data_IF_067221686534
#
_entry.id   IF_067221686534
#
_cell.length_a   1.000
_cell.length_b   1.000
_cell.length_c   1.000
_cell.angle_alpha   90.00
_cell.angle_beta   90.00
_cell.angle_gamma   90.00
#
_symmetry.space_group_name_H-M   'P 1'
#
loop_
_entity.id
_entity.type
_entity.pdbx_description
1 polymer ?
#
# COMPACT_ATOMS: atom_id res chain seq x y z
N UNK A 1 -14.68 17.89 7.08
CA UNK A 1 -15.12 16.58 8.36
C UNK A 1 -16.68 16.86 8.50
N UNK A 2 -17.93 15.70 8.09
CA UNK A 2 -18.98 15.52 8.56
C UNK A 2 -19.08 14.37 10.01
N UNK A 3 -19.79 14.75 10.56
CA UNK A 3 -19.60 13.84 12.06
C UNK A 3 -21.43 13.80 12.23
N UNK A 4 -21.79 12.43 12.33
CA UNK A 4 -22.98 12.43 12.75
C UNK A 4 -23.59 11.44 13.68
N UNK A 5 -23.73 11.60 14.39
CA UNK A 5 -24.25 10.99 16.06
C UNK A 5 -25.52 10.47 16.41
N UNK A 6 -26.50 11.27 15.53
CA UNK A 6 -28.01 11.62 15.50
C UNK A 6 -28.35 9.92 14.70
N UNK A 7 -30.00 10.17 14.99
CA UNK A 7 -31.12 9.04 14.26
C UNK A 7 -30.69 9.87 13.06
N UNK A 8 -31.11 8.82 12.16
CA UNK A 8 -32.01 9.33 10.39
C UNK A 8 -32.39 8.33 10.54
N UNK A 9 -33.94 8.50 9.83
CA UNK A 9 -35.02 7.56 9.74
C UNK A 9 -35.57 7.65 8.19
N UNK A 10 -36.17 6.38 7.22
CA UNK A 10 -36.87 6.62 6.18
C UNK A 10 -37.60 5.39 6.33
N UNK A 11 -38.22 5.25 7.33
CA UNK A 11 -39.32 3.88 7.36
C UNK A 11 -39.98 3.27 6.63
N UNK A 12 -40.48 2.43 6.02
CA UNK A 12 -41.92 1.91 5.54
C UNK A 12 -42.80 1.85 6.51
N UNK A 13 -44.17 2.37 6.06
CA UNK A 13 -45.47 2.41 6.98
C UNK A 13 -45.44 0.92 7.80
N UNK A 14 -46.62 1.36 9.19
CA UNK A 14 -46.91 -0.29 9.47
C UNK A 14 -48.00 -0.69 8.98
N UNK A 15 -48.82 -0.73 7.88
CA UNK A 15 -49.53 -1.02 6.98
C UNK A 15 -48.72 -1.68 5.88
N UNK A 16 -48.20 -0.45 5.05
CA UNK A 16 -48.04 -0.90 4.36
C UNK A 16 -46.72 0.22 3.36
N UNK A 17 -45.76 0.00 2.30
CA UNK A 17 -44.88 1.20 1.84
C UNK A 17 -43.51 0.37 2.20
N UNK A 18 -42.57 0.64 1.14
CA UNK A 18 -41.53 0.50 1.08
C UNK A 18 -40.09 1.50 2.18
N UNK A 19 -39.32 1.32 2.85
CA UNK A 19 -37.99 2.29 3.44
C UNK A 19 -37.36 3.16 2.09
N UNK A 20 -37.05 4.19 2.69
CA UNK A 20 -36.44 5.30 1.93
C UNK A 20 -34.99 5.22 1.77
N UNK A 21 -35.03 5.75 0.83
CA UNK A 21 -33.49 6.40 0.81
C UNK A 21 -32.60 7.70 2.22
N UNK A 22 -31.54 7.15 2.96
CA UNK A 22 -30.96 8.01 3.79
C UNK A 22 -30.00 8.51 3.37
N UNK A 23 -29.47 9.22 2.89
CA UNK A 23 -27.97 9.65 2.76
C UNK A 23 -27.20 10.76 3.59
N UNK A 24 -26.11 10.14 4.12
CA UNK A 24 -25.14 11.17 4.72
C UNK A 24 -23.92 11.23 4.53
N UNK A 25 -23.05 12.38 3.71
CA UNK A 25 -22.71 12.91 3.20
C UNK A 25 -21.11 14.23 3.38
N UNK A 26 -20.15 13.14 3.26
CA UNK A 26 -18.76 14.09 3.94
C UNK A 26 -17.64 14.57 2.80
N UNK A 27 -17.22 15.60 2.87
CA UNK A 27 -16.30 16.84 1.46
C UNK A 27 -15.11 15.58 1.61
N UNK A 28 -14.70 15.40 2.67
CA UNK A 28 -13.24 14.35 3.19
C UNK A 28 -13.47 13.12 3.84
N UNK A 29 -14.13 13.49 5.11
CA UNK A 29 -14.03 12.30 6.33
C UNK A 29 -15.55 12.91 6.48
N UNK A 30 -15.88 11.05 6.72
CA UNK A 30 -17.34 11.37 7.28
C UNK A 30 -17.25 10.22 8.53
N UNK A 31 -17.73 11.06 9.82
CA UNK A 31 -17.54 9.62 11.08
C UNK A 31 -19.24 9.65 11.08
N UNK A 32 -19.55 8.68 11.13
CA UNK A 32 -21.38 7.87 10.91
C UNK A 32 -20.87 7.20 12.58
N UNK A 33 -21.12 7.88 14.12
CA UNK A 33 -21.72 6.87 14.82
C UNK A 33 -23.00 6.98 15.48
N UNK A 34 -24.17 7.36 14.49
CA UNK A 34 -25.35 7.44 14.75
C UNK A 34 -25.72 6.29 14.47
N UNK A 35 -27.17 6.19 14.02
CA UNK A 35 -28.23 4.96 13.91
C UNK A 35 -29.27 5.64 12.43
N UNK A 36 -28.96 4.74 11.86
CA UNK A 36 -30.14 4.89 10.21
C UNK A 36 -30.81 3.68 10.15
N UNK A 37 -32.21 4.10 10.13
CA UNK A 37 -33.32 3.26 10.06
C UNK A 37 -34.05 3.32 9.19
N UNK A 38 -33.83 2.40 8.04
CA UNK A 38 -34.15 2.61 6.62
C UNK A 38 -35.34 1.38 6.28
N UNK A 39 -36.11 0.49 7.69
CA UNK A 39 -36.36 -0.46 7.74
C UNK A 39 -38.29 -0.10 7.18
N UNK A 40 -38.69 -1.39 6.70
CA UNK A 40 -40.21 -1.44 6.18
C UNK A 40 -40.27 -2.80 6.71
N UNK A 41 -41.72 -2.88 7.65
CA UNK A 41 -41.84 -3.96 8.58
C UNK A 41 -42.85 -5.16 7.22
N UNK A 42 -43.59 -4.07 6.77
CA UNK A 42 -43.90 -5.02 5.27
C UNK A 42 -43.94 -4.02 3.95
N UNK A 43 -42.72 -3.87 3.83
CA UNK A 43 -42.31 -3.33 2.35
C UNK A 43 -40.77 -4.02 2.28
N UNK A 44 -40.33 -3.29 1.51
CA UNK A 44 -38.70 -3.32 0.86
C UNK A 44 -37.90 -2.67 2.01
N UNK A 45 -36.86 -3.21 2.11
CA UNK A 45 -36.00 -2.51 3.19
C UNK A 45 -35.49 -1.09 2.52
N UNK A 46 -35.45 0.07 2.78
CA UNK A 46 -34.82 1.12 1.97
C UNK A 46 -32.97 0.74 2.03
N UNK A 47 -31.99 1.97 2.05
CA UNK A 47 -30.68 1.85 1.54
C UNK A 47 -30.26 3.10 2.83
N UNK A 48 -29.03 3.07 3.31
CA UNK A 48 -28.27 4.40 3.88
C UNK A 48 -27.05 4.12 2.63
N UNK A 49 -26.42 5.01 2.05
CA UNK A 49 -25.88 5.59 1.25
C UNK A 49 -24.59 6.78 2.22
N UNK A 50 -23.77 6.57 2.32
CA UNK A 50 -22.32 7.23 2.78
C UNK A 50 -21.75 7.81 1.38
N UNK A 51 -21.38 8.88 2.01
CA UNK A 51 -20.91 9.51 0.46
C UNK A 51 -19.70 10.82 1.12
N UNK A 52 -18.80 9.81 1.49
CA UNK A 52 -17.03 10.13 1.58
C UNK A 52 -16.18 9.99 0.58
N UNK A 53 -14.79 10.49 0.97
CA UNK A 53 -13.77 10.30 -0.19
C UNK A 53 -13.37 8.84 0.87
N UNK A 54 -13.16 8.89 1.98
CA UNK A 54 -12.68 7.63 2.62
C UNK A 54 -13.71 6.88 3.13
N UNK A 55 -14.26 5.78 3.51
CA UNK A 55 -14.97 4.99 4.75
C UNK A 55 -14.27 4.20 5.75
N UNK A 56 -14.33 4.30 7.08
CA UNK A 56 -13.87 3.45 7.97
C UNK A 56 -14.88 3.07 8.92
N UNK A 57 -15.04 1.57 8.81
CA UNK A 57 -16.30 1.00 8.65
C UNK A 57 -15.31 -0.08 10.54
N UNK A 58 -15.68 0.36 11.44
CA UNK A 58 -14.93 -0.08 12.78
C UNK A 58 -16.61 -0.52 13.56
N UNK A 59 -15.86 -1.70 14.49
CA UNK A 59 -16.72 -2.12 15.79
C UNK A 59 -16.62 -1.97 17.01
N UNK A 60 -15.17 -0.84 17.05
CA UNK A 60 -14.63 -0.80 18.15
C UNK A 60 -12.94 -1.11 18.31
N UNK A 61 -12.27 -0.75 16.77
CA UNK A 61 -10.69 -1.11 17.24
C UNK A 61 -10.03 0.21 17.17
N UNK A 62 -8.90 0.20 18.46
CA UNK A 62 -8.18 0.91 18.30
C UNK A 62 -6.90 -0.24 17.16
N UNK A 63 -6.86 1.01 16.86
CA UNK A 63 -6.02 0.68 15.02
C UNK A 63 -6.54 0.65 13.90
N UNK A 64 -6.25 1.93 13.21
CA UNK A 64 -6.54 2.12 11.89
C UNK A 64 -6.66 1.12 11.13
N UNK A 65 -7.47 0.59 10.30
CA UNK A 65 -7.27 -0.68 9.12
C UNK A 65 -7.44 0.29 8.18
N UNK A 66 -6.26 0.29 7.15
CA UNK A 66 -6.13 1.06 5.85
C UNK A 66 -5.82 -0.33 4.93
N UNK A 67 -6.51 0.14 3.59
CA UNK A 67 -5.86 -1.04 2.57
C UNK A 67 -4.90 -0.57 1.91
N UNK A 68 -3.81 -1.05 1.45
CA UNK A 68 -2.65 -0.85 0.57
C UNK A 68 -3.22 -1.12 -0.66
N UNK A 69 -3.06 0.29 -1.56
CA UNK A 69 -3.40 -0.01 -2.77
C UNK A 69 -2.37 0.03 -3.66
N UNK A 70 -1.93 -0.86 -4.42
CA UNK A 70 -0.90 -0.49 -6.16
C UNK A 70 -1.12 0.57 -6.44
N UNK A 71 0.23 1.56 -6.12
CA UNK A 71 -0.21 3.10 -7.03
C UNK A 71 -0.25 3.04 -8.43
N UNK A 72 0.35 1.82 -9.38
CA UNK A 72 0.49 1.46 -10.26
C UNK A 72 -0.26 0.20 -10.71
N UNK A 73 -1.61 -0.09 -10.84
CA UNK A 73 -2.19 -1.39 -10.94
C UNK A 73 -2.45 -1.52 -12.53
N UNK A 74 -1.43 -2.64 -12.56
CA UNK A 74 -1.65 -3.69 -14.02
C UNK A 74 -1.83 -5.16 -13.67
N UNK A 75 -2.43 -6.01 -14.33
CA UNK A 75 -2.36 -6.96 -14.36
C UNK A 75 -0.94 -7.67 -14.48
N UNK A 76 -0.73 -8.51 -13.48
CA UNK A 76 0.95 -9.02 -13.60
C UNK A 76 1.82 -8.49 -12.85
N UNK A 77 1.65 -7.04 -12.20
CA UNK A 77 2.72 -6.18 -11.68
C UNK A 77 2.96 -6.64 -10.17
N UNK A 78 2.42 -7.96 -9.82
CA UNK A 78 2.53 -8.74 -8.89
C UNK A 78 2.46 -8.33 -7.13
N UNK A 79 2.07 -6.56 -7.02
CA UNK A 79 1.88 -5.88 -6.11
C UNK A 79 1.84 -6.50 -4.70
N UNK A 80 3.13 -6.13 -4.00
CA UNK A 80 2.40 -7.49 -2.43
C UNK A 80 3.08 -8.14 -2.53
N UNK A 81 3.97 -8.81 -3.04
CA UNK A 81 5.03 -10.16 -3.82
C UNK A 81 6.08 -10.23 -2.66
N UNK A 82 6.51 -8.57 -1.81
CA UNK A 82 7.41 -9.03 -0.82
C UNK A 82 6.89 -7.39 -0.25
N UNK A 83 6.63 -7.69 1.59
CA UNK A 83 6.18 -6.69 2.79
C UNK A 83 7.28 -6.84 3.55
N UNK A 84 7.65 -5.53 3.92
CA UNK A 84 8.59 -5.45 5.48
C UNK A 84 7.79 -4.05 5.97
N UNK A 85 7.96 -4.30 7.50
CA UNK A 85 7.81 -3.04 8.08
C UNK A 85 9.40 -3.04 8.93
N UNK A 86 9.62 -1.66 8.89
CA UNK A 86 10.57 -0.41 9.35
C UNK A 86 10.58 -0.32 10.56
N UNK A 87 11.34 -0.40 11.58
CA UNK A 87 11.94 0.56 12.84
C UNK A 87 10.80 1.28 13.00
N UNK A 88 11.00 2.51 12.04
CA UNK A 88 10.04 3.81 12.17
C UNK A 88 8.50 3.11 12.02
N UNK A 89 8.22 2.30 11.80
CA UNK A 89 6.88 1.74 11.44
C UNK A 89 6.16 1.76 10.20
N UNK A 90 6.88 2.59 9.09
CA UNK A 90 6.54 2.17 7.48
C UNK A 90 6.33 1.09 6.75
N UNK A 91 5.67 0.89 6.38
CA UNK A 91 5.56 -0.19 5.52
C UNK A 91 6.13 0.01 3.99
N UNK A 92 6.86 -1.45 3.71
CA UNK A 92 7.75 -1.37 2.49
C UNK A 92 7.06 -2.30 1.47
N UNK A 93 6.60 -2.34 0.59
CA UNK A 93 5.91 -3.49 -0.31
C UNK A 93 6.55 -3.15 -1.78
N UNK A 94 7.10 -4.54 -2.56
CA UNK A 94 7.56 -4.56 -3.44
C UNK A 94 6.02 -5.00 -4.55
N UNK A 95 6.45 -4.33 -6.03
CA UNK A 95 5.40 -4.60 -7.36
C UNK A 95 7.19 -5.13 -8.22
N UNK A 96 7.47 -6.12 -8.35
CA UNK A 96 8.60 -6.58 -9.10
C UNK A 96 8.40 -6.77 -10.47
N UNK A 97 6.92 -6.58 -11.24
CA UNK A 97 6.65 -6.75 -12.45
C UNK A 97 6.10 -5.50 -13.00
N UNK A 98 6.12 -4.18 -11.80
CA UNK A 98 5.42 -3.19 -11.96
C UNK A 98 6.36 -2.33 -13.22
N UNK A 99 5.16 -1.68 -14.31
CA UNK A 99 5.59 -1.36 -16.17
C UNK A 99 5.88 0.52 -15.85
N UNK A 100 5.36 1.08 -14.38
CA UNK A 100 5.34 2.29 -14.64
C UNK A 100 6.37 3.12 -15.19
N UNK A 101 7.58 3.22 -15.00
CA UNK A 101 9.02 3.75 -16.03
C UNK A 101 8.91 2.79 -17.00
N UNK A 102 9.62 1.59 -17.17
CA UNK A 102 9.62 0.92 -18.94
C UNK A 102 9.20 -0.31 -18.34
N UNK A 103 8.75 -1.32 -18.67
CA UNK A 103 8.51 -2.73 -19.24
C UNK A 103 9.22 -4.00 -18.14
N UNK A 104 8.30 -4.15 -16.90
CA UNK A 104 9.11 -5.13 -15.96
C UNK A 104 10.11 -4.08 -15.33
N UNK A 105 10.34 -3.05 -15.53
CA UNK A 105 11.07 -2.40 -14.55
C UNK A 105 10.74 -2.28 -13.41
N UNK A 106 9.71 -2.93 -12.67
CA UNK A 106 9.41 -3.12 -11.39
C UNK A 106 9.35 -1.47 -10.39
N UNK A 107 8.65 -1.93 -9.17
CA UNK A 107 8.70 -0.88 -7.92
C UNK A 107 8.87 -1.58 -6.45
N UNK A 108 9.37 -0.83 -5.92
CA UNK A 108 9.11 -0.80 -3.91
C UNK A 108 8.68 1.01 -3.86
N UNK A 109 7.63 0.53 -3.41
CA UNK A 109 6.70 1.09 -2.54
C UNK A 109 6.65 1.60 -0.73
N UNK A 110 6.68 3.20 -0.14
CA UNK A 110 6.67 2.77 0.63
C UNK A 110 5.33 3.44 1.47
N UNK A 111 5.07 2.96 2.71
CA UNK A 111 4.25 3.59 3.30
C UNK A 111 3.60 3.92 4.67
N UNK A 112 2.62 4.96 4.76
CA UNK A 112 2.85 5.51 5.73
C UNK A 112 1.68 4.80 6.59
N UNK A 113 1.43 4.20 7.85
CA UNK A 113 1.79 2.98 8.57
C UNK A 113 0.34 3.57 9.26
N UNK A 114 -0.33 5.30 9.40
CA UNK A 114 -1.11 5.27 10.22
C UNK A 114 -2.47 5.66 9.21
N UNK A 115 -2.09 6.31 7.88
CA UNK A 115 -3.02 6.64 6.95
C UNK A 115 -2.86 5.67 5.63
N UNK A 116 -1.79 4.55 5.15
CA UNK A 116 -2.06 4.16 3.66
C UNK A 116 -1.44 5.09 3.22
N UNK A 117 -1.05 6.33 3.31
CA UNK A 117 -0.63 6.86 2.57
C UNK A 117 0.96 6.86 2.06
N UNK A 118 0.76 6.52 0.21
CA UNK A 118 2.24 6.69 -0.20
C UNK A 118 2.95 7.58 -0.12
N UNK A 119 4.51 7.39 0.57
CA UNK A 119 5.65 8.31 0.74
C UNK A 119 6.70 8.10 0.01
N UNK A 120 6.69 7.34 -0.83
CA UNK A 120 7.70 7.06 -2.05
C UNK A 120 7.72 6.36 -2.60
N UNK A 121 8.67 6.08 -3.77
CA UNK A 121 8.19 5.20 -5.10
C UNK A 121 10.05 5.01 -5.20
N UNK A 122 10.58 3.63 -5.31
CA UNK A 122 11.69 3.80 -6.12
C UNK A 122 11.39 2.36 -7.10
N UNK A 123 11.76 3.14 -8.56
CA UNK A 123 11.61 2.16 -9.61
C UNK A 123 13.12 2.03 -10.41
N UNK A 124 13.63 1.36 -11.58
CA UNK A 124 14.58 1.49 -11.90
C UNK A 124 14.83 0.00 -11.55
N UNK A 125 14.48 -1.02 -11.07
CA UNK A 125 14.99 -2.29 -10.42
C UNK A 125 14.95 -3.38 -11.13
N UNK A 126 15.04 -3.22 -12.36
CA UNK A 126 14.83 -4.08 -13.62
C UNK A 126 14.66 -5.84 -13.26
N UNK A 127 13.81 -6.24 -12.60
CA UNK A 127 13.39 -7.46 -12.21
C UNK A 127 13.13 -8.38 -13.31
N UNK A 128 14.07 -8.73 -13.95
CA UNK A 128 14.28 -10.34 -14.77
C UNK A 128 14.13 -11.46 -13.99
N UNK A 129 13.85 -11.81 -13.11
CA UNK A 129 13.67 -12.77 -12.20
C UNK A 129 13.62 -13.04 -10.54
N UNK A 130 13.11 -12.81 -9.46
CA UNK A 130 13.85 -13.24 -8.10
C UNK A 130 13.74 -12.02 -7.18
N UNK A 131 12.90 -11.29 -6.83
CA UNK A 131 12.67 -10.46 -5.75
C UNK A 131 13.47 -11.81 -4.38
N UNK A 132 14.65 -10.92 -4.06
CA UNK A 132 15.13 -12.00 -3.04
C UNK A 132 14.28 -11.58 -1.46
N UNK A 133 14.48 -10.26 -0.74
CA UNK A 133 13.80 -9.99 0.29
C UNK A 133 14.15 -8.54 0.25
N UNK A 134 12.91 -8.02 1.05
CA UNK A 134 13.30 -6.28 1.71
C UNK A 134 13.54 -6.83 3.69
N UNK A 135 14.31 -5.80 3.64
CA UNK A 135 15.20 -5.62 5.08
C UNK A 135 14.94 -4.21 5.48
N UNK A 136 14.25 -4.53 6.74
CA UNK A 136 14.55 -3.37 7.54
C UNK A 136 15.84 -3.29 8.49
N UNK A 137 16.44 -2.03 8.19
CA UNK A 137 18.00 -1.82 9.21
C UNK A 137 17.70 -1.35 9.99
N UNK A 138 18.65 -1.56 11.40
CA UNK A 138 17.85 -1.05 12.78
C UNK A 138 18.12 0.56 12.80
N UNK A 139 18.70 1.70 11.88
CA UNK A 139 18.57 2.66 11.45
C UNK A 139 16.97 3.48 10.57
N UNK A 140 16.29 2.57 10.57
CA UNK A 140 15.16 2.92 10.05
C UNK A 140 14.95 2.57 8.43
N UNK A 141 16.40 2.50 8.04
CA UNK A 141 16.49 2.76 6.34
C UNK A 141 15.93 1.39 6.27
N UNK A 142 15.90 0.79 4.51
CA UNK A 142 16.05 -0.54 4.49
C UNK A 142 16.84 -0.94 3.21
N UNK A 143 17.09 -1.98 2.78
CA UNK A 143 17.87 -2.74 1.84
C UNK A 143 16.99 -3.89 0.96
N UNK A 144 16.70 -3.80 -0.54
CA UNK A 144 16.41 -5.06 -1.09
C UNK A 144 17.18 -5.01 -2.74
N UNK A 145 16.89 -6.04 -3.26
CA UNK A 145 17.42 -5.95 -4.48
C UNK A 145 17.23 -6.90 -5.37
N UNK A 146 17.25 -7.45 -6.22
CA UNK A 146 17.67 -8.31 -7.52
C UNK A 146 18.61 -8.72 -8.16
N UNK A 147 18.85 -9.93 -8.20
CA UNK A 147 19.72 -11.02 -8.36
C UNK A 147 19.71 -10.42 -9.86
N UNK A 148 18.72 -10.74 -10.72
CA UNK A 148 18.90 -11.48 -12.21
C UNK A 148 18.82 -10.02 -12.63
N UNK A 149 18.62 -8.52 -12.10
CA UNK A 149 19.18 -6.96 -12.50
C UNK A 149 19.91 -7.15 -13.94
N UNK A 150 19.31 -6.88 -14.68
CA UNK A 150 19.86 -6.27 -15.71
C UNK A 150 20.44 -4.29 -15.71
N UNK A 151 21.86 -4.92 -15.84
CA UNK A 151 21.91 -3.18 -15.43
C UNK A 151 23.10 -2.53 -17.02
N UNK A 152 22.51 -1.41 -17.55
CA UNK A 152 23.18 -1.42 -18.83
C UNK A 152 23.25 -2.51 -19.71
N UNK A 153 22.40 -3.10 -19.65
CA UNK A 153 22.96 -4.20 -20.81
C UNK A 153 23.82 -5.51 -20.48
N UNK A 154 23.98 -5.47 -19.02
CA UNK A 154 24.81 -6.31 -18.53
C UNK A 154 23.35 -7.62 -18.08
N UNK A 155 23.69 -8.58 -18.85
CA UNK A 155 22.92 -9.98 -18.27
C UNK A 155 22.97 -10.17 -16.90
N UNK A 156 21.98 -10.32 -16.10
CA UNK A 156 21.98 -11.08 -14.46
C UNK A 156 23.03 -10.30 -13.48
N UNK A 157 23.33 -9.23 -13.85
CA UNK A 157 24.32 -8.26 -13.31
C UNK A 157 24.08 -8.34 -11.44
N UNK A 158 22.76 -8.43 -10.82
CA UNK A 158 21.95 -8.44 -10.07
C UNK A 158 22.21 -6.21 -9.43
N UNK A 159 21.20 -6.50 -8.56
CA UNK A 159 21.50 -4.86 -7.73
C UNK A 159 20.85 -4.50 -6.91
N UNK A 160 21.60 -4.53 -5.69
CA UNK A 160 21.39 -3.95 -4.38
C UNK A 160 21.26 -2.34 -3.99
N UNK A 161 19.53 -1.63 -3.51
CA UNK A 161 19.85 -1.00 -3.06
C UNK A 161 19.64 -0.94 -1.44
N UNK A 162 19.74 0.43 -0.93
CA UNK A 162 19.69 1.32 0.01
C UNK A 162 18.99 2.27 -0.14
N UNK A 163 17.67 2.30 0.74
CA UNK A 163 16.43 3.45 0.31
C UNK A 163 16.19 4.10 1.73
N UNK A 164 15.78 5.72 1.77
CA UNK A 164 16.18 5.92 3.39
C UNK A 164 14.30 5.49 3.60
N UNK A 165 14.13 4.60 4.94
CA UNK A 165 13.12 4.55 5.35
C UNK A 165 12.04 5.46 5.54
N UNK A 166 11.99 6.51 5.74
CA UNK A 166 11.04 8.05 5.54
C UNK A 166 10.72 8.91 4.81
N UNK A 167 11.65 8.73 3.68
CA UNK A 167 10.99 9.17 2.28
C UNK A 167 10.77 8.41 0.86
N UNK A 168 11.60 7.16 1.33
CA UNK A 168 11.61 6.34 0.22
C UNK A 168 12.23 6.32 -1.14
N UNK A 169 13.15 7.47 -0.58
CA UNK A 169 14.15 7.80 -2.10
C UNK A 169 15.58 7.02 -1.86
N UNK A 170 15.89 6.45 -3.03
CA UNK A 170 17.73 6.12 -2.92
C UNK A 170 18.70 6.70 -2.28
N UNK A 171 19.04 6.42 -1.34
CA UNK A 171 20.38 6.13 -0.96
C UNK A 171 21.74 6.24 -1.53
N UNK A 172 21.67 4.84 -2.25
CA UNK A 172 23.02 3.90 -3.01
C UNK A 172 22.15 2.84 -3.59
N UNK A 173 22.59 2.67 -4.83
CA UNK A 173 22.57 1.31 -5.40
C UNK A 173 24.39 0.62 -5.60
N UNK A 174 24.44 -0.68 -5.90
CA UNK A 174 25.25 -1.53 -5.59
C UNK A 174 24.54 -2.03 -6.99
N UNK A 175 25.45 -2.45 -7.88
CA UNK A 175 25.22 -3.12 -9.77
C UNK A 175 26.25 -3.17 -9.65
N UNK A 176 25.81 -5.17 -9.91
CA UNK A 176 27.02 -5.61 -11.07
C UNK A 176 27.59 -5.45 -12.27
N UNK A 177 28.53 -5.91 -12.31
CA UNK A 177 29.82 -5.22 -13.48
C UNK A 177 29.76 -6.17 -14.48
N UNK A 178 29.62 -7.09 -14.21
CA UNK A 178 29.63 -8.32 -15.60
C UNK A 178 28.77 -9.24 -15.28
N UNK A 179 28.38 -9.81 -16.96
CA UNK A 179 27.54 -10.84 -16.77
C UNK A 179 27.37 -11.75 -15.72
N UNK A 180 26.07 -11.91 -15.33
CA UNK A 180 26.31 -12.97 -14.32
C UNK A 180 26.92 -13.06 -12.79
N UNK A 181 27.36 -11.86 -12.18
CA UNK A 181 27.51 -11.31 -11.36
C UNK A 181 26.74 -11.83 -10.40
N UNK A 182 25.08 -11.55 -10.57
CA UNK A 182 24.29 -11.67 -9.91
C UNK A 182 24.48 -11.43 -8.25
N UNK A 183 24.98 -10.15 -7.88
CA UNK A 183 25.22 -9.42 -7.11
C UNK A 183 24.10 -9.61 -6.19
N UNK A 184 24.27 -9.49 -5.24
CA UNK A 184 23.17 -10.30 -4.09
C UNK A 184 23.31 -9.52 -2.72
N UNK A 185 22.38 -9.42 -1.82
CA UNK A 185 22.52 -9.24 -0.22
C UNK A 185 23.60 -9.60 0.02
N UNK A 186 23.97 -11.48 -0.06
CA UNK A 186 25.01 -12.55 0.43
C UNK A 186 26.32 -11.70 -0.01
N UNK A 187 26.73 -11.23 -1.03
CA UNK A 187 27.44 -10.50 -1.81
C UNK A 187 27.93 -8.99 -1.25
N UNK A 188 27.03 -8.25 -0.79
CA UNK A 188 27.28 -6.98 -0.04
C UNK A 188 27.84 -6.94 1.13
N UNK A 189 27.31 -7.98 2.24
CA UNK A 189 27.68 -8.34 3.67
C UNK A 189 26.53 -7.39 4.30
N UNK A 190 25.61 -7.57 4.62
CA UNK A 190 24.44 -6.89 5.58
C UNK A 190 25.22 -5.78 6.49
N UNK A 191 26.16 -6.06 7.07
CA UNK A 191 27.22 -5.71 8.36
C UNK A 191 27.97 -4.42 7.97
N UNK A 192 28.57 -4.47 6.45
CA UNK A 192 28.91 -3.07 5.83
C UNK A 192 27.53 -1.68 5.64
N UNK A 193 26.13 -2.47 5.79
CA UNK A 193 25.34 -1.38 5.26
C UNK A 193 24.76 -0.97 6.65
N UNK A 194 24.90 -1.74 7.99
CA UNK A 194 24.60 -1.15 9.29
C UNK A 194 25.82 0.01 9.90
N UNK A 195 26.46 0.26 9.23
CA UNK A 195 27.25 1.78 9.78
C UNK A 195 27.27 2.41 8.95
N UNK A 196 26.43 2.39 8.08
CA UNK A 196 25.51 3.76 7.54
C UNK A 196 24.63 4.57 7.86
#
# INVERSE_FOLDING_TARGET
MTEFYGSVTARGGELSGDGGLLEVSGKNELVFAGMGDASAANGVAGQLLLDPKNIIIDDNVTGSSFQLFDPNPAAGNSFGARTAVLTNGNIVVSAPADDLVADNDGAVYLFNPDTGALLGTINGVNFGGLFLDIIALGNGNFVFGSMLAKNNGIENAGTVILANGTTGDEINRFSGVNPFDQLDRKSVGVSNLLGM
#
